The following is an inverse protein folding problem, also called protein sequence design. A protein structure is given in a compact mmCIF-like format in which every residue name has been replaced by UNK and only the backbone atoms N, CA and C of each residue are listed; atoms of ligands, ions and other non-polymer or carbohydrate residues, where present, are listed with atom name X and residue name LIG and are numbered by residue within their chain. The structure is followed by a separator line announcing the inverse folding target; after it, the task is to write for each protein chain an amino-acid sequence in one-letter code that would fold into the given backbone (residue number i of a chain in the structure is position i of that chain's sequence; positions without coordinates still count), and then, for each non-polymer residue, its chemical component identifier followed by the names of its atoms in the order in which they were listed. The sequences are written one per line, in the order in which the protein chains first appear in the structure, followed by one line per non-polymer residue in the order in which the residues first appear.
data_IF_443550405860
#
_entry.id   IF_443550405860
#
_cell.length_a   1.000
_cell.length_b   1.000
_cell.length_c   1.000
_cell.angle_alpha   90.00
_cell.angle_beta   90.00
_cell.angle_gamma   90.00
#
_symmetry.space_group_name_H-M   'P 1'
#
loop_
_entity.id
_entity.type
_entity.pdbx_description
1 polymer ?
#
# COMPACT_ATOMS: atom_id res chain seq x y z
N UNK A 1 -23.21 -19.70 -8.39
CA UNK A 1 -24.00 -18.47 -8.58
C UNK A 1 -23.51 -17.91 -6.99
N UNK A 2 -24.09 -18.73 -5.73
CA UNK A 2 -23.80 -18.12 -3.89
C UNK A 2 -22.27 -18.19 -4.30
N UNK A 3 -21.35 -19.01 -4.13
CA UNK A 3 -20.16 -19.32 -3.88
C UNK A 3 -19.33 -18.00 -4.82
N UNK A 4 -19.77 -17.87 -6.17
CA UNK A 4 -19.20 -17.00 -7.02
C UNK A 4 -19.38 -15.64 -6.75
N UNK A 5 -20.39 -15.47 -6.39
CA UNK A 5 -20.65 -14.04 -5.62
C UNK A 5 -19.91 -13.82 -4.21
N UNK A 6 -19.81 -14.82 -3.44
CA UNK A 6 -18.87 -14.02 -2.20
C UNK A 6 -17.23 -14.29 -3.10
N UNK A 7 -16.97 -14.82 -3.58
CA UNK A 7 -15.91 -14.96 -4.37
C UNK A 7 -15.55 -13.51 -5.31
N UNK A 8 -16.23 -12.83 -5.70
CA UNK A 8 -16.41 -11.28 -6.11
C UNK A 8 -15.52 -10.27 -5.35
N UNK A 9 -16.32 -10.41 -3.75
CA UNK A 9 -16.35 -9.96 -3.00
C UNK A 9 -14.72 -10.03 -2.02
N UNK A 10 -14.52 -11.19 -2.22
CA UNK A 10 -13.29 -11.76 -1.32
C UNK A 10 -12.30 -10.89 -2.13
N UNK A 11 -12.28 -11.43 -3.91
CA UNK A 11 -11.05 -10.87 -4.54
C UNK A 11 -10.79 -9.57 -4.85
N UNK A 12 -12.19 -8.66 -4.66
CA UNK A 12 -12.06 -7.25 -4.34
C UNK A 12 -11.69 -6.51 -3.65
N UNK A 13 -11.97 -7.12 -2.53
CA UNK A 13 -11.38 -6.89 -0.84
C UNK A 13 -9.58 -7.32 -0.42
N UNK A 14 -9.55 -8.83 -0.99
CA UNK A 14 -8.40 -9.61 -0.63
C UNK A 14 -7.23 -8.80 -1.59
N UNK A 15 -7.67 -8.57 -3.08
CA UNK A 15 -6.43 -8.05 -3.79
C UNK A 15 -6.19 -6.70 -4.32
N UNK A 16 -5.90 -6.37 -2.50
CA UNK A 16 -5.49 -4.46 -1.95
C UNK A 16 -4.06 -4.61 -2.02
N UNK A 17 -3.22 -5.56 -2.47
CA UNK A 17 -2.11 -5.49 -2.45
C UNK A 17 -1.28 -4.83 -3.63
N UNK A 18 -1.56 -4.59 -4.89
CA UNK A 18 -1.27 -3.96 -5.86
C UNK A 18 -1.62 -2.48 -5.93
N UNK A 19 -2.77 -2.39 -4.95
CA UNK A 19 -3.73 -1.53 -5.28
C UNK A 19 -3.35 -0.51 -3.92
N UNK A 20 -4.32 -0.22 -3.15
CA UNK A 20 -4.30 0.37 -2.16
C UNK A 20 -3.12 0.15 -0.84
N UNK A 21 -2.35 -1.26 -0.52
CA UNK A 21 -1.72 -1.36 0.72
C UNK A 21 -0.33 -0.84 -0.02
N UNK A 22 -0.44 -0.84 -1.18
CA UNK A 22 0.91 -0.72 -1.71
C UNK A 22 0.93 0.75 -1.52
N UNK A 23 0.00 1.82 -2.00
CA UNK A 23 -0.16 3.69 -1.92
C UNK A 23 -0.24 3.44 -0.07
N UNK A 24 -0.46 2.84 0.50
CA UNK A 24 -0.55 2.66 2.33
C UNK A 24 0.89 2.78 2.83
N UNK A 25 1.71 1.66 1.90
CA UNK A 25 2.82 1.19 2.36
C UNK A 25 3.80 2.27 2.11
N UNK A 26 3.26 3.25 0.51
CA UNK A 26 4.55 3.95 0.14
C UNK A 26 4.50 5.41 1.19
N UNK A 27 3.20 5.56 1.00
CA UNK A 27 2.50 7.15 1.66
C UNK A 27 2.29 7.47 3.15
N UNK A 28 2.05 6.50 4.08
CA UNK A 28 1.30 6.52 5.26
C UNK A 28 2.50 5.61 6.34
N UNK A 29 3.11 4.69 5.85
CA UNK A 29 3.90 3.82 6.46
C UNK A 29 5.46 4.42 6.85
N UNK A 30 6.01 4.61 7.98
CA UNK A 30 7.75 4.13 8.42
C UNK A 30 8.22 3.57 8.08
N UNK A 31 9.07 3.43 6.83
CA UNK A 31 9.43 2.18 6.45
C UNK A 31 11.33 2.32 6.60
N UNK A 32 11.66 2.74 7.15
CA UNK A 32 13.02 3.42 7.58
C UNK A 32 13.19 2.00 8.71
N UNK A 33 14.12 1.19 8.51
CA UNK A 33 14.79 0.38 9.50
C UNK A 33 16.08 0.89 9.67
N UNK A 34 16.51 0.77 11.19
CA UNK A 34 17.66 1.51 11.49
C UNK A 34 18.50 0.47 12.27
N UNK A 35 20.19 0.29 12.33
CA UNK A 35 20.89 -0.78 13.33
C UNK A 35 20.66 -2.35 12.92
N UNK A 36 20.22 -2.93 13.98
CA UNK A 36 20.61 -4.63 13.62
C UNK A 36 19.25 -4.41 12.65
N UNK A 37 17.87 -4.08 12.67
CA UNK A 37 17.01 -4.36 11.88
C UNK A 37 17.16 -4.05 10.32
N UNK A 38 18.10 -2.66 10.34
CA UNK A 38 18.82 -2.29 8.66
C UNK A 38 19.47 -3.89 8.36
N UNK A 39 20.44 -4.43 8.61
CA UNK A 39 21.53 -5.14 8.53
C UNK A 39 20.52 -6.86 8.26
N UNK A 40 19.80 -6.86 9.01
CA UNK A 40 18.93 -8.40 8.89
C UNK A 40 17.92 -7.92 7.76
N UNK A 41 17.35 -7.25 7.44
CA UNK A 41 16.38 -6.93 6.51
C UNK A 41 17.41 -6.76 4.84
N UNK A 42 18.59 -6.68 4.89
CA UNK A 42 19.77 -6.53 4.07
C UNK A 42 19.91 -7.76 3.40
N UNK A 43 19.84 -8.60 4.63
CA UNK A 43 20.42 -9.88 4.68
C UNK A 43 18.94 -10.77 4.45
N UNK A 44 18.21 -10.59 5.20
CA UNK A 44 16.78 -11.40 4.65
C UNK A 44 16.56 -10.84 2.85
N UNK A 45 16.29 -10.22 2.83
CA UNK A 45 15.91 -9.35 0.66
C UNK A 45 17.28 -10.14 -0.09
N UNK A 46 18.29 -10.14 0.64
CA UNK A 46 19.34 -10.64 -0.58
C UNK A 46 18.67 -12.04 -0.32
N UNK A 47 19.23 -12.80 0.01
CA UNK A 47 18.35 -14.27 0.38
C UNK A 47 17.21 -14.75 -0.23
N UNK A 48 16.02 -14.01 -0.05
CA UNK A 48 15.32 -14.03 -1.07
C UNK A 48 14.89 -13.59 -2.11
N UNK A 49 16.20 -12.95 -2.71
CA UNK A 49 16.33 -12.87 -4.38
C UNK A 49 17.30 -13.82 -4.99
N UNK A 50 18.17 -14.52 -4.04
CA UNK A 50 19.39 -15.57 -4.62
C UNK A 50 18.59 -16.68 -4.37
N UNK A 51 18.47 -17.34 -2.88
CA UNK A 51 17.44 -18.85 -3.25
C UNK A 51 16.76 -18.88 -4.20
N UNK A 52 15.35 -18.44 -4.27
CA UNK A 52 14.54 -18.92 -5.64
C UNK A 52 15.73 -18.62 -6.99
N UNK A 53 16.07 -17.88 -7.15
CA UNK A 53 16.98 -17.78 -8.48
C UNK A 53 18.19 -18.72 -8.75
N UNK A 54 18.31 -18.91 -7.37
CA UNK A 54 19.75 -20.79 -7.16
C UNK A 54 18.26 -21.66 -7.66
N UNK A 55 17.70 -22.01 -7.06
CA UNK A 55 16.40 -23.53 -7.28
C UNK A 55 16.33 -23.35 -8.63
N UNK A 56 15.96 -22.43 -9.53
CA UNK A 56 15.27 -22.03 -10.74
C UNK A 56 16.46 -22.62 -11.61
N UNK A 57 17.71 -21.96 -11.78
CA UNK A 57 18.91 -22.22 -12.19
C UNK A 57 19.14 -23.64 -11.84
N UNK A 58 19.25 -24.23 -10.93
CA UNK A 58 19.48 -25.96 -11.07
C UNK A 58 18.52 -26.28 -11.88
N UNK A 59 17.43 -26.26 -11.59
CA UNK A 59 16.03 -27.03 -12.13
C UNK A 59 16.14 -26.57 -13.73
N UNK A 60 16.66 -24.97 -14.14
CA UNK A 60 16.62 -24.93 -15.35
C UNK A 60 17.91 -25.98 -16.15
N UNK A 61 18.91 -25.93 -15.29
CA UNK A 61 20.11 -26.90 -15.83
C UNK A 61 19.59 -27.95 -15.65
N UNK A 62 19.23 -28.74 -15.36
CA UNK A 62 18.65 -30.22 -15.24
C UNK A 62 17.76 -29.92 -16.45
N UNK A 63 16.78 -29.27 -16.80
CA UNK A 63 15.95 -29.21 -17.86
C UNK A 63 16.91 -29.06 -18.53
N UNK A 64 18.22 -28.18 -19.25
CA UNK A 64 18.61 -28.17 -20.57
C UNK A 64 19.24 -29.36 -20.85
N UNK A 65 20.02 -30.11 -19.48
CA UNK A 65 20.49 -31.42 -20.13
C UNK A 65 19.57 -32.14 -20.65
N UNK A 66 18.04 -32.55 -20.34
CA UNK A 66 17.26 -33.16 -21.52
C UNK A 66 16.90 -32.37 -22.72
N UNK A 67 16.42 -31.41 -22.54
CA UNK A 67 16.02 -30.90 -23.88
C UNK A 67 16.64 -30.16 -24.73
N UNK A 68 18.64 -29.82 -24.36
CA UNK A 68 19.33 -29.21 -25.51
C UNK A 68 19.34 -29.80 -26.56
N UNK A 69 19.41 -31.41 -27.06
CA UNK A 69 19.36 -31.82 -28.33
C UNK A 69 17.98 -31.18 -29.24
N UNK A 70 16.88 -31.22 -28.54
CA UNK A 70 15.74 -30.77 -29.39
C UNK A 70 15.58 -29.44 -29.62
N UNK A 71 15.74 -28.90 -28.56
CA UNK A 71 15.63 -27.52 -28.45
C UNK A 71 16.53 -26.19 -28.14
N UNK A 72 17.73 -26.86 -28.78
CA UNK A 72 18.77 -26.03 -28.15
C UNK A 72 18.45 -24.59 -28.54
N UNK A 73 18.39 -23.65 -29.44
CA UNK A 73 18.05 -22.28 -29.98
C UNK A 73 17.32 -21.95 -28.43
N UNK A 74 16.17 -22.63 -28.12
CA UNK A 74 15.30 -22.00 -26.95
C UNK A 74 16.37 -22.13 -25.80
N UNK A 75 17.07 -23.13 -25.11
CA UNK A 75 17.57 -23.19 -23.97
C UNK A 75 18.85 -22.25 -24.09
N UNK A 76 19.59 -22.04 -25.03
CA UNK A 76 20.22 -20.80 -25.42
C UNK A 76 20.10 -19.03 -25.00
N UNK A 77 18.67 -19.15 -25.79
CA UNK A 77 18.23 -17.76 -25.27
C UNK A 77 17.80 -17.90 -24.03
N UNK A 78 17.34 -18.80 -23.55
CA UNK A 78 16.27 -19.49 -22.01
C UNK A 78 17.52 -18.90 -20.76
N UNK A 79 18.89 -19.27 -21.20
CA UNK A 79 19.72 -19.18 -20.40
C UNK A 79 20.38 -18.04 -20.88
N UNK A 80 20.79 -17.87 -21.71
CA UNK A 80 21.23 -16.16 -21.79
C UNK A 80 20.08 -14.74 -20.49
N UNK A 81 18.98 -14.96 -21.16
CA UNK A 81 17.85 -14.53 -20.25
C UNK A 81 17.81 -14.54 -18.76
N UNK A 82 18.40 -15.87 -18.08
CA UNK A 82 18.49 -15.83 -16.96
C UNK A 82 20.15 -15.10 -16.49
N UNK A 83 20.85 -15.21 -16.99
CA UNK A 83 22.05 -14.66 -16.96
C UNK A 83 21.72 -12.80 -16.59
N UNK A 84 21.31 -12.65 -17.73
CA UNK A 84 21.36 -11.19 -17.26
C UNK A 84 20.16 -10.96 -15.61
N UNK A 85 18.69 -11.90 -15.60
CA UNK A 85 18.63 -11.64 -14.52
C UNK A 85 19.14 -11.75 -13.12
N UNK A 86 20.70 -12.51 -12.79
CA UNK A 86 21.27 -12.64 -12.21
C UNK A 86 22.41 -11.44 -11.88
N UNK A 87 22.85 -11.14 -13.13
CA UNK A 87 23.32 -9.80 -12.83
C UNK A 87 22.44 -8.55 -12.37
N UNK A 88 21.27 -8.56 -12.83
CA UNK A 88 20.24 -7.21 -12.44
C UNK A 88 20.25 -7.45 -11.30
N UNK A 89 20.10 -9.06 -10.30
CA UNK A 89 19.77 -9.48 -8.67
C UNK A 89 20.99 -8.67 -8.12
N UNK A 90 21.88 -8.84 -8.70
CA UNK A 90 23.49 -8.53 -7.73
C UNK A 90 24.06 -7.39 -7.93
N UNK A 91 23.81 -6.96 -8.87
CA UNK A 91 23.87 -5.48 -9.00
C UNK A 91 22.35 -4.72 -8.29
N UNK A 92 21.44 -5.07 -8.35
CA UNK A 92 20.26 -4.28 -7.08
C UNK A 92 20.57 -4.40 -5.78
N UNK A 93 21.31 -5.91 -5.30
CA UNK A 93 21.57 -5.94 -4.05
C UNK A 93 23.10 -5.16 -3.50
N UNK A 94 24.02 -5.22 -4.50
CA UNK A 94 24.92 -4.44 -4.16
C UNK A 94 24.50 -2.49 -3.92
N UNK A 95 23.73 -2.59 -5.30
CA UNK A 95 23.28 -0.72 -4.84
C UNK A 95 22.65 -0.87 -3.38
N UNK A 96 21.61 -2.03 -2.98
CA UNK A 96 21.24 -1.74 -1.57
C UNK A 96 21.78 -1.51 -0.71
N UNK A 97 23.04 -2.97 -0.47
CA UNK A 97 24.10 -2.62 0.07
C UNK A 97 24.86 -1.03 0.41
N UNK A 98 25.10 -0.62 -0.46
CA UNK A 98 26.01 0.67 -0.38
C UNK A 98 25.20 1.49 0.23
N UNK A 99 23.30 1.36 0.25
CA UNK A 99 22.75 2.65 0.71
C UNK A 99 23.00 2.74 2.09
N UNK A 100 23.27 4.74 2.84
CA UNK A 100 23.61 5.00 3.51
C UNK A 100 22.43 5.85 3.91
N UNK A 101 21.83 6.05 5.20
CA UNK A 101 20.85 6.72 5.81
C UNK A 101 21.82 8.28 6.42
N UNK A 102 20.54 9.45 6.33
CA UNK A 102 21.96 10.86 6.60
C UNK A 102 20.55 11.42 7.30
N UNK A 103 21.33 11.96 8.43
CA UNK A 103 20.12 13.05 9.16
C UNK A 103 20.38 14.46 8.46
N UNK A 104 19.47 15.34 7.92
CA UNK A 104 20.18 16.11 7.21
C UNK A 104 18.96 17.05 8.00
N UNK A 105 19.80 18.34 8.00
CA UNK A 105 19.25 19.57 8.69
C UNK A 105 18.79 20.21 7.35
N UNK A 106 17.50 20.92 7.12
CA UNK A 106 17.10 21.73 6.20
C UNK A 106 16.36 22.82 6.63
N UNK A 107 16.00 24.25 5.84
CA UNK A 107 15.07 25.18 5.65
C UNK A 107 13.59 24.77 5.30
N UNK A 108 12.69 24.47 5.70
CA UNK A 108 11.46 24.72 5.09
C UNK A 108 10.92 25.98 5.01
N UNK A 109 10.02 25.86 3.93
CA UNK A 109 9.03 27.07 3.67
C UNK A 109 8.72 28.11 4.37
N UNK A 110 8.75 28.17 6.23
CA UNK A 110 8.65 28.90 7.33
C UNK A 110 9.77 29.31 7.31
N UNK A 111 10.97 28.81 6.91
CA UNK A 111 12.33 29.18 7.12
C UNK A 111 12.63 28.98 8.66
N UNK A 112 12.30 27.91 9.11
CA UNK A 112 12.33 27.07 10.59
C UNK A 112 13.34 26.06 10.20
N UNK A 113 14.36 25.90 10.75
CA UNK A 113 15.51 24.71 10.48
C UNK A 113 15.01 23.34 11.15
N UNK A 114 14.81 22.28 10.03
CA UNK A 114 14.09 20.67 10.64
C UNK A 114 15.16 19.83 10.28
N UNK A 115 14.97 18.90 11.15
CA UNK A 115 15.97 17.68 11.00
C UNK A 115 15.09 16.41 10.51
N UNK A 116 15.41 15.97 9.27
CA UNK A 116 15.04 14.47 8.57
C UNK A 116 15.85 14.01 8.04
N UNK A 117 15.38 12.52 7.79
CA UNK A 117 16.27 11.59 7.46
C UNK A 117 16.00 11.46 6.32
N UNK A 118 16.98 11.13 5.41
CA UNK A 118 16.54 11.03 4.22
C UNK A 118 17.96 9.45 3.58
N UNK A 119 17.55 8.66 2.80
CA UNK A 119 18.37 7.69 2.14
C UNK A 119 19.10 7.98 0.88
N UNK A 120 20.38 8.02 1.14
CA UNK A 120 21.47 7.84 -0.42
C UNK A 120 21.93 6.68 -0.58
N UNK A 121 22.31 6.41 -1.99
CA UNK A 121 23.43 5.16 -2.35
C UNK A 121 24.77 5.79 -2.46
N UNK A 122 24.84 7.57 -2.71
CA UNK A 122 26.04 7.80 -2.55
C UNK A 122 26.58 8.48 -1.16
N UNK A 123 27.58 8.30 -0.83
CA UNK A 123 28.05 8.49 0.79
C UNK A 123 28.32 9.78 0.65
N UNK A 124 28.04 10.47 1.62
CA UNK A 124 27.94 11.36 2.38
C UNK A 124 28.99 11.83 4.03
N UNK A 125 29.61 12.74 3.71
CA UNK A 125 30.24 13.27 5.15
C UNK A 125 29.63 14.05 5.88
N UNK A 126 29.50 13.78 7.64
CA UNK A 126 29.07 15.21 8.33
C UNK A 126 29.54 16.48 7.59
N UNK A 127 28.46 17.47 7.74
CA UNK A 127 28.73 19.18 6.96
C UNK A 127 28.45 18.16 5.65
N UNK A 128 28.33 18.08 4.85
CA UNK A 128 28.31 17.73 3.17
C UNK A 128 26.69 18.57 3.31
N UNK A 129 27.06 19.38 1.90
CA UNK A 129 25.20 19.85 1.60
C UNK A 129 25.08 19.44 0.65
N UNK A 130 23.92 18.96 0.18
CA UNK A 130 23.37 17.98 -0.66
C UNK A 130 21.69 18.57 -0.77
N UNK A 131 21.22 18.07 -2.35
CA UNK A 131 20.21 18.32 -2.57
C UNK A 131 18.85 17.38 -2.13
N UNK A 132 18.04 18.21 -1.49
CA UNK A 132 16.91 17.06 -1.31
C UNK A 132 15.70 17.58 -1.68
N UNK A 133 14.83 16.79 -2.30
CA UNK A 133 13.70 17.00 -2.96
C UNK A 133 12.89 17.12 -1.68
N UNK A 134 11.86 18.28 -1.41
CA UNK A 134 10.66 18.46 -0.34
C UNK A 134 9.35 18.52 -1.12
N UNK A 135 8.96 17.19 -1.12
CA UNK A 135 7.82 16.90 -1.86
C UNK A 135 6.72 17.67 -0.65
N UNK A 136 6.43 19.09 -0.75
CA UNK A 136 5.28 19.21 0.44
C UNK A 136 4.05 19.13 -0.28
N UNK A 137 2.86 18.62 0.91
CA UNK A 137 1.25 17.76 0.30
C UNK A 137 0.78 19.17 1.23
N UNK A 138 0.01 19.44 0.34
CA UNK A 138 -0.59 20.98 0.77
C UNK A 138 -2.26 20.14 1.13
N UNK A 139 -3.04 19.99 2.40
CA UNK A 139 -3.67 19.95 2.44
C UNK A 139 -5.23 21.17 2.64
N UNK A 140 -6.41 21.61 2.89
CA UNK A 140 -7.27 22.42 3.38
C UNK A 140 -7.68 22.05 4.87
N UNK A 141 -7.55 22.61 5.84
CA UNK A 141 -7.36 22.50 7.37
C UNK A 141 -8.56 23.61 7.54
N UNK A 142 -9.66 22.64 8.39
CA UNK A 142 -10.90 23.00 8.79
C UNK A 142 -10.99 23.52 10.45
N UNK A 143 -10.19 24.26 11.15
CA UNK A 143 -9.97 24.47 12.76
C UNK A 143 -11.53 24.16 13.58
N UNK A 144 -12.46 24.31 12.90
CA UNK A 144 -13.82 24.35 13.44
C UNK A 144 -14.14 22.63 13.90
N UNK A 145 -14.27 22.13 12.92
CA UNK A 145 -14.11 20.09 12.75
C UNK A 145 -13.87 19.92 14.39
N UNK A 146 -14.77 19.00 14.89
CA UNK A 146 -14.67 18.25 16.20
C UNK A 146 -12.87 17.47 16.22
N UNK A 147 -12.61 17.14 15.34
CA UNK A 147 -11.37 16.39 15.33
C UNK A 147 -10.61 17.07 15.65
N UNK A 148 -10.27 18.76 15.14
CA UNK A 148 -9.21 19.79 15.20
C UNK A 148 -9.51 20.65 16.47
N UNK A 149 -10.33 21.24 17.02
CA UNK A 149 -10.99 21.69 18.39
C UNK A 149 -9.65 21.48 19.41
N UNK A 150 -8.85 20.62 19.31
CA UNK A 150 -8.09 20.58 20.47
C UNK A 150 -6.64 20.89 19.94
N UNK A 151 -6.73 21.35 18.55
CA UNK A 151 -5.44 21.26 18.40
C UNK A 151 -4.69 22.92 18.47
N UNK A 152 -3.60 23.21 18.54
CA UNK A 152 -3.29 24.59 18.93
C UNK A 152 -2.03 25.02 17.58
N UNK A 153 -1.99 26.43 17.30
CA UNK A 153 -1.41 26.65 16.32
C UNK A 153 -0.21 27.72 17.21
N UNK A 154 0.83 27.34 16.96
CA UNK A 154 1.90 28.08 17.05
C UNK A 154 3.32 28.84 16.35
N UNK A 155 4.00 29.60 15.79
CA UNK A 155 5.02 29.87 14.96
C UNK A 155 4.54 29.59 13.40
N UNK A 156 3.19 29.50 12.88
CA UNK A 156 2.63 28.82 11.99
C UNK A 156 2.98 27.34 11.72
N UNK A 157 3.02 26.66 13.15
CA UNK A 157 2.66 25.46 13.33
C UNK A 157 1.93 24.61 13.88
N UNK A 158 1.03 23.62 13.36
CA UNK A 158 -0.02 23.32 14.16
C UNK A 158 0.28 22.03 14.80
N UNK A 159 -0.18 21.78 16.13
CA UNK A 159 0.08 21.08 17.04
C UNK A 159 -0.91 20.31 17.41
N UNK A 160 -0.76 18.91 17.68
CA UNK A 160 -2.21 18.31 18.70
C UNK A 160 -1.79 18.37 20.19
N UNK A 161 -3.00 17.72 20.69
CA UNK A 161 -2.97 18.00 22.68
C UNK A 161 -1.90 17.17 22.86
N UNK A 162 -1.25 16.62 22.20
CA UNK A 162 0.09 16.00 23.01
C UNK A 162 1.29 16.61 22.76
N UNK A 163 1.16 18.05 22.32
CA UNK A 163 2.59 18.76 21.51
C UNK A 163 2.92 18.27 20.27
N UNK A 164 2.84 17.28 19.43
CA UNK A 164 3.45 16.96 18.49
C UNK A 164 3.11 17.83 17.22
N UNK A 165 3.73 18.06 16.71
CA UNK A 165 3.50 18.85 15.50
C UNK A 165 2.90 18.45 14.10
N UNK A 166 2.03 18.82 13.85
CA UNK A 166 0.76 17.75 12.72
C UNK A 166 1.18 18.34 11.19
N UNK A 167 2.20 19.73 11.04
CA UNK A 167 2.27 20.22 9.95
C UNK A 167 2.67 21.71 9.96
N UNK A 168 2.89 22.45 9.00
CA UNK A 168 3.06 24.09 8.80
C UNK A 168 1.26 24.56 8.86
N UNK A 169 0.77 25.36 9.29
CA UNK A 169 -0.11 26.10 9.09
C UNK A 169 -0.05 27.64 8.70
N UNK A 170 -0.88 27.66 7.37
CA UNK A 170 -1.13 29.21 7.20
C UNK A 170 -2.81 29.22 7.15
N UNK A 171 -3.12 30.69 6.66
CA UNK A 171 -3.91 31.32 6.40
C UNK A 171 -3.35 31.88 4.69
N UNK A 172 -4.63 31.10 4.09
CA UNK A 172 -4.18 31.31 2.45
C UNK A 172 -5.51 32.05 1.69
N UNK A 173 -5.35 32.74 0.87
CA UNK A 173 -6.21 33.10 -0.40
C UNK A 173 -6.13 32.60 -1.32
N UNK A 174 -7.12 32.32 -1.76
CA UNK A 174 -7.50 31.45 -3.21
C UNK A 174 -7.42 32.32 -4.02
N UNK A 175 -6.10 31.82 -5.27
CA UNK A 175 -5.61 32.78 -6.51
C UNK A 175 -6.76 31.82 -7.63
N UNK A 176 -7.14 30.98 -7.88
CA UNK A 176 -7.40 30.47 -8.51
C UNK A 176 -7.77 28.70 -8.56
N UNK A 177 -8.34 28.49 -9.79
CA UNK A 177 -8.59 26.97 -10.14
C UNK A 177 -7.99 26.55 -11.19
N UNK A 178 -7.69 25.14 -11.59
CA UNK A 178 -7.43 24.66 -12.63
C UNK A 178 -7.95 23.27 -12.59
N UNK A 179 -7.66 22.82 -14.09
CA UNK A 179 -8.29 21.18 -14.37
C UNK A 179 -6.74 20.59 -15.54
N UNK A 180 -6.54 19.75 -14.83
CA UNK A 180 -5.37 18.98 -15.66
C UNK A 180 -6.02 17.30 -15.48
N UNK A 181 -6.11 16.42 -17.21
CA UNK A 181 -5.95 15.22 -17.15
C UNK A 181 -5.38 14.39 -16.54
N UNK A 182 -5.42 13.48 -15.94
CA UNK A 182 -4.50 12.37 -15.06
C UNK A 182 -3.82 11.47 -15.84
N UNK A 183 -2.68 11.63 -16.05
CA UNK A 183 -1.56 10.64 -17.03
C UNK A 183 -2.48 9.26 -16.81
N UNK A 184 -2.60 8.26 -17.79
CA UNK A 184 -3.24 7.39 -17.69
C UNK A 184 -4.53 6.70 -17.52
N UNK A 185 -5.32 7.57 -16.88
CA UNK A 185 -6.98 7.22 -16.58
C UNK A 185 -7.56 7.92 -17.66
N UNK A 186 -8.81 7.21 -18.43
CA UNK A 186 -9.47 7.51 -19.36
C UNK A 186 -10.46 8.49 -18.64
N UNK A 187 -10.57 9.47 -19.51
CA UNK A 187 -10.92 10.92 -19.31
C UNK A 187 -11.29 11.59 -18.17
N UNK A 188 -10.55 11.12 -16.83
CA UNK A 188 -10.57 11.86 -15.71
C UNK A 188 -9.47 12.89 -15.55
N UNK A 189 -10.79 13.94 -15.25
CA UNK A 189 -9.96 15.01 -14.71
C UNK A 189 -9.85 15.79 -13.25
N UNK A 190 -8.46 16.45 -13.13
CA UNK A 190 -7.86 16.75 -11.31
C UNK A 190 -8.25 18.08 -11.45
N UNK A 191 -8.78 18.30 -10.67
CA UNK A 191 -8.53 19.67 -10.04
C UNK A 191 -7.63 20.24 -9.33
N UNK A 192 -6.99 21.38 -9.14
CA UNK A 192 -6.34 22.11 -8.56
C UNK A 192 -6.56 23.63 -7.59
N UNK A 193 -6.43 23.83 -6.82
CA UNK A 193 -6.86 25.10 -6.04
C UNK A 193 -5.13 25.93 -6.30
N UNK A 194 -5.04 27.08 -6.53
CA UNK A 194 -3.92 27.76 -6.10
C UNK A 194 -4.07 29.06 -5.09
N UNK A 195 -3.41 28.75 -4.04
CA UNK A 195 -3.63 29.79 -3.22
C UNK A 195 -2.20 30.28 -2.34
N UNK A 196 -2.63 31.75 -2.32
CA UNK A 196 -1.13 32.58 -1.70
C UNK A 196 -1.09 32.76 -0.42
N UNK A 197 0.40 32.75 -0.01
CA UNK A 197 -0.08 32.96 1.54
C UNK A 197 1.20 33.74 2.19
N UNK A 198 1.61 34.37 3.32
CA UNK A 198 2.30 34.49 3.96
C UNK A 198 3.60 33.51 4.61
N UNK A 199 4.48 33.35 4.81
CA UNK A 199 5.49 32.85 5.62
C UNK A 199 5.87 33.13 6.52
N UNK A 200 6.32 32.74 7.65
CA UNK A 200 6.64 33.22 9.20
C UNK A 200 8.11 34.39 8.26
N UNK A 201 8.81 34.54 7.65
CA UNK A 201 9.53 35.20 7.48
C UNK A 201 9.16 36.71 6.72
N UNK A 202 8.29 36.37 6.14
CA UNK A 202 7.38 37.93 5.71
C UNK A 202 7.39 37.67 4.46
N UNK A 203 7.65 36.89 3.61
CA UNK A 203 7.56 36.15 2.03
C UNK A 203 6.40 36.14 1.54
N UNK A 204 5.89 36.21 0.35
CA UNK A 204 4.67 35.94 -0.19
C UNK A 204 4.90 34.60 -1.13
N UNK A 205 4.32 33.55 -0.34
CA UNK A 205 4.06 32.51 -1.32
C UNK A 205 3.16 31.94 -1.85
N UNK A 206 3.13 31.17 -3.33
CA UNK A 206 2.09 30.97 -3.65
C UNK A 206 2.34 29.32 -4.00
N UNK A 207 0.87 28.23 -3.55
CA UNK A 207 1.46 26.90 -3.57
C UNK A 207 -0.02 26.55 -4.92
N UNK A 208 0.07 25.52 -5.21
CA UNK A 208 -0.91 24.40 -6.48
C UNK A 208 -0.87 22.88 -5.45
N UNK A 209 -2.22 22.66 -5.42
CA UNK A 209 -2.59 21.56 -4.55
C UNK A 209 -3.84 20.82 -5.32
N UNK A 210 -4.01 19.79 -5.21
CA UNK A 210 -5.34 18.97 -5.66
C UNK A 210 -6.02 18.78 -4.87
N UNK A 211 -7.31 19.15 -5.27
CA UNK A 211 -8.77 19.41 -4.90
C UNK A 211 -9.98 18.73 -5.31
N UNK A 212 -10.76 17.91 -4.35
CA UNK A 212 -11.99 17.53 -4.66
C UNK A 212 -12.90 18.28 -5.92
N UNK A 213 -13.78 17.59 -6.47
CA UNK A 213 -15.03 18.24 -6.97
C UNK A 213 -15.69 19.34 -6.30
N UNK A 214 -16.23 18.65 -5.03
CA UNK A 214 -16.92 18.94 -4.19
C UNK A 214 -16.52 20.50 -2.76
N UNK A 215 -15.44 20.23 -3.11
CA UNK A 215 -14.52 21.33 -2.48
C UNK A 215 -14.63 22.54 -3.14
N UNK A 216 -13.65 22.38 -4.75
CA UNK A 216 -13.44 23.44 -5.81
C UNK A 216 -15.51 23.84 -5.64
N UNK A 217 -16.21 23.16 -5.73
CA UNK A 217 -17.88 23.89 -6.10
C UNK A 217 -18.39 24.84 -4.92
N UNK A 218 -17.15 24.96 -3.67
CA UNK A 218 -17.65 25.40 -2.13
C UNK A 218 -16.90 26.64 -2.42
N UNK A 219 -15.50 26.44 -2.77
CA UNK A 219 -14.49 27.68 -2.36
C UNK A 219 -14.72 28.76 -3.66
N UNK A 220 -14.55 29.86 -3.31
CA UNK A 220 -14.68 31.10 -4.41
C UNK A 220 -13.20 31.65 -4.19
N UNK A 221 -13.08 32.33 -5.01
CA UNK A 221 -11.79 32.78 -5.38
C UNK A 221 -11.72 34.42 -4.35
N UNK A 222 -10.65 34.23 -3.98
CA UNK A 222 -10.04 35.53 -2.68
C UNK A 222 -11.04 35.27 -1.53
N UNK A 223 -11.17 33.73 -1.30
CA UNK A 223 -12.04 33.86 0.11
C UNK A 223 -10.62 33.27 0.62
N UNK A 224 -10.71 33.83 2.17
CA UNK A 224 -9.71 32.90 2.58
C UNK A 224 -9.71 31.52 3.14
N UNK A 225 -8.70 30.84 3.53
CA UNK A 225 -8.95 29.79 3.28
C UNK A 225 -7.47 29.03 4.54
N UNK A 226 -7.96 28.08 5.32
CA UNK A 226 -6.61 27.64 6.17
C UNK A 226 -6.39 26.31 5.54
N UNK A 227 -4.79 26.20 5.48
CA UNK A 227 -4.00 25.46 4.81
C UNK A 227 -3.03 24.38 5.51
N UNK A 228 -3.01 23.24 5.80
CA UNK A 228 -2.04 22.67 6.34
C UNK A 228 -0.72 21.93 4.80
N UNK A 229 0.59 22.28 5.21
CA UNK A 229 1.59 21.98 4.70
C UNK A 229 2.32 20.90 4.96
N UNK A 230 2.89 19.52 4.83
CA UNK A 230 3.72 18.20 5.02
C UNK A 230 4.67 18.07 3.87
N UNK A 231 6.07 18.53 4.99
CA UNK A 231 7.06 17.74 4.23
C UNK A 231 7.55 16.20 4.01
N UNK A 232 7.76 15.74 2.74
CA UNK A 232 7.69 14.30 2.79
C UNK A 232 9.34 14.45 1.98
N UNK A 233 10.65 14.85 2.49
CA UNK A 233 11.86 15.45 2.02
C UNK A 233 12.83 13.86 1.64
N UNK A 234 13.20 13.77 0.58
CA UNK A 234 13.74 12.59 0.43
C UNK A 234 15.33 13.14 -0.38
N UNK A 235 15.69 11.99 -0.57
CA UNK A 235 17.62 12.59 -1.06
C UNK A 235 17.25 12.71 -3.14
N UNK A 236 17.53 14.03 -3.11
CA UNK A 236 17.35 14.20 -4.96
C UNK A 236 19.26 13.73 -5.77
N UNK A 237 18.45 12.61 -5.48
CA UNK A 237 19.54 11.66 -6.89
C UNK A 237 19.74 12.31 -8.02
N UNK A 238 19.01 13.07 -8.82
CA UNK A 238 18.97 14.10 -9.67
C UNK A 238 19.66 15.25 -10.21
N UNK A 239 19.83 15.40 -8.61
CA UNK A 239 20.58 16.94 -8.27
C UNK A 239 19.73 18.25 -9.04
N UNK A 240 18.44 18.12 -9.20
CA UNK A 240 17.67 19.41 -9.77
C UNK A 240 17.22 20.20 -9.01
N UNK A 241 16.87 19.81 -7.80
CA UNK A 241 16.55 20.63 -6.68
C UNK A 241 17.11 21.75 -6.45
N UNK A 242 16.51 22.91 -6.23
CA UNK A 242 17.57 24.18 -5.43
C UNK A 242 17.53 24.26 -3.85
N UNK A 243 16.87 22.60 -3.24
CA UNK A 243 16.77 23.03 -1.63
C UNK A 243 17.37 22.15 -1.04
N UNK A 244 18.58 22.89 -0.56
CA UNK A 244 20.19 22.55 -0.02
C UNK A 244 19.71 21.70 1.44
N UNK A 245 20.53 20.65 2.03
CA UNK A 245 19.96 20.57 3.68
C UNK A 245 21.76 20.18 3.39
N UNK A 246 22.08 20.46 4.93
CA UNK A 246 23.02 20.12 5.10
C UNK A 246 23.51 18.83 6.25
N UNK A 247 24.42 17.82 5.83
CA UNK A 247 24.29 16.00 6.81
C UNK A 247 24.40 16.76 8.20
N UNK A 248 24.04 16.25 9.07
CA UNK A 248 24.10 16.56 10.41
C UNK A 248 24.37 15.19 11.15
N UNK A 249 24.02 14.10 11.02
CA UNK A 249 24.52 12.63 11.13
C UNK A 249 24.46 11.55 10.08
N UNK A 250 25.66 10.56 10.05
CA UNK A 250 25.37 9.59 9.46
C UNK A 250 25.01 7.92 10.08
N UNK A 251 23.76 7.89 9.76
CA UNK A 251 23.40 6.29 10.40
C UNK A 251 22.87 5.26 9.04
N UNK A 252 23.21 4.01 9.41
CA UNK A 252 23.02 2.75 9.33
C UNK A 252 21.41 2.58 8.90
N UNK A 253 20.91 3.68 8.05
CA UNK A 253 19.36 2.81 8.02
C UNK A 253 19.25 2.58 6.29
N UNK A 254 17.94 1.70 6.57
CA UNK A 254 17.39 1.37 5.07
C UNK A 254 15.97 1.65 4.87
N UNK A 255 15.72 2.12 3.35
CA UNK A 255 14.29 1.93 3.44
C UNK A 255 13.80 0.79 2.75
N UNK A 256 12.60 0.06 3.48
CA UNK A 256 12.10 -0.74 2.78
C UNK A 256 11.25 -0.26 1.87
N UNK A 257 11.48 -0.92 0.41
CA UNK A 257 10.32 -0.77 -0.58
C UNK A 257 9.03 -0.91 -0.38
N UNK A 258 7.92 -0.04 -0.74
CA UNK A 258 6.41 -0.69 -0.12
C UNK A 258 6.15 -1.74 -1.40
N UNK A 259 6.34 -1.96 -2.39
CA UNK A 259 5.80 -3.45 -2.85
C UNK A 259 6.72 -4.74 -2.25
N UNK A 260 7.66 -4.80 -1.35
CA UNK A 260 8.20 -5.75 -0.34
C UNK A 260 7.37 -6.05 0.23
N UNK A 261 6.26 -5.48 0.17
CA UNK A 261 5.67 -6.14 1.26
C UNK A 261 4.25 -7.22 0.85
N UNK A 262 4.27 -7.41 -0.18
CA UNK A 262 3.33 -8.17 -1.43
C UNK A 262 4.42 -9.71 -1.42
N UNK A 263 5.66 -9.66 -0.69
CA UNK A 263 5.76 -10.96 0.06
C UNK A 263 5.70 -11.59 0.98
N UNK A 264 5.11 -10.96 1.77
CA UNK A 264 4.37 -11.56 3.06
C UNK A 264 3.27 -12.14 2.82
N UNK A 265 2.60 -12.45 1.81
CA UNK A 265 1.44 -13.07 1.76
C UNK A 265 2.17 -14.38 1.00
N UNK A 266 3.06 -14.41 0.21
CA UNK A 266 3.62 -15.87 0.18
C UNK A 266 4.26 -16.15 1.49
N UNK A 267 4.78 -15.48 2.18
CA UNK A 267 5.53 -15.94 3.26
C UNK A 267 4.36 -16.64 4.15
N UNK A 268 3.27 -15.98 4.52
CA UNK A 268 2.27 -16.82 5.35
C UNK A 268 1.54 -17.88 4.84
N UNK A 269 1.28 -18.18 3.09
CA UNK A 269 1.25 -18.77 2.87
C UNK A 269 2.12 -20.55 2.55
N UNK A 270 2.67 -20.07 2.97
CA UNK A 270 4.17 -21.39 3.06
C UNK A 270 4.11 -22.03 4.24
N UNK A 271 4.19 -21.10 5.33
CA UNK A 271 3.77 -21.36 6.51
C UNK A 271 3.17 -21.65 7.37
N UNK A 272 1.84 -21.09 6.73
CA UNK A 272 0.17 -21.44 7.42
C UNK A 272 -0.26 -22.39 7.09
N UNK A 273 -0.15 -22.29 5.58
CA UNK A 273 -1.15 -23.38 4.87
C UNK A 273 -0.95 -24.97 5.53
N UNK A 274 0.49 -25.75 5.80
CA UNK A 274 0.26 -26.89 6.70
C UNK A 274 -0.95 -26.55 7.76
N UNK A 275 -0.68 -25.52 8.61
CA UNK A 275 -1.38 -25.36 9.88
C UNK A 275 -2.93 -25.98 9.17
N UNK A 276 -3.61 -24.98 8.44
CA UNK A 276 -4.91 -25.28 8.07
C UNK A 276 -5.21 -26.28 6.61
N UNK A 277 -4.52 -27.11 6.55
CA UNK A 277 -4.51 -28.49 5.91
C UNK A 277 -4.68 -29.42 7.05
N UNK A 278 -3.99 -29.78 8.13
CA UNK A 278 -3.80 -29.75 9.17
C UNK A 278 -5.76 -30.12 9.79
N UNK A 279 -6.01 -28.57 10.02
CA UNK A 279 -6.90 -28.09 10.74
C UNK A 279 -8.47 -28.83 10.02
N UNK A 280 -7.85 -28.44 8.41
CA UNK A 280 -9.40 -29.47 7.38
C UNK A 280 -9.58 -30.58 7.60
N UNK A 281 -8.32 -31.21 7.89
CA UNK A 281 -8.21 -32.74 7.50
C UNK A 281 -8.66 -33.28 9.18
N UNK A 282 -9.13 -32.46 10.06
CA UNK A 282 -9.60 -32.88 11.46
C UNK A 282 -10.85 -32.88 11.73
N UNK A 283 -11.31 -33.30 13.02
CA UNK A 283 -12.91 -33.75 13.36
C UNK A 283 -13.18 -32.03 13.25
N UNK A 284 -12.51 -30.84 13.19
CA UNK A 284 -13.30 -29.89 13.56
C UNK A 284 -13.26 -29.06 11.87
N UNK A 285 -13.45 -29.71 11.01
CA UNK A 285 -13.56 -29.25 9.57
C UNK A 285 -14.57 -27.90 9.46
N UNK A 286 -14.98 -27.13 9.17
CA UNK A 286 -15.81 -26.19 9.20
C UNK A 286 -16.51 -26.40 7.16
N UNK A 287 -17.86 -26.29 7.62
CA UNK A 287 -18.90 -26.48 6.47
C UNK A 287 -18.01 -25.29 5.30
N UNK A 288 -18.27 -25.83 3.67
CA UNK A 288 -17.70 -24.55 3.05
C UNK A 288 -18.72 -23.17 3.43
N UNK A 289 -19.57 -22.60 4.10
CA UNK A 289 -20.17 -21.52 4.21
C UNK A 289 -19.51 -21.10 5.33
N UNK A 290 -19.17 -21.66 6.85
CA UNK A 290 -18.15 -21.41 7.81
C UNK A 290 -16.77 -20.98 7.38
N UNK A 291 -16.44 -21.84 6.48
CA UNK A 291 -14.88 -21.57 5.45
C UNK A 291 -15.19 -19.95 5.15
N UNK A 292 -16.12 -19.64 3.76
CA UNK A 292 -15.87 -18.98 3.47
C UNK A 292 -16.18 -17.67 4.59
N UNK A 293 -17.80 -17.64 5.79
CA UNK A 293 -17.36 -16.70 6.35
C UNK A 293 -16.41 -16.41 7.17
N UNK A 294 -15.62 -17.31 7.69
CA UNK A 294 -14.13 -17.00 8.81
C UNK A 294 -13.09 -16.52 7.81
N UNK A 295 -12.81 -16.68 6.74
CA UNK A 295 -12.16 -16.13 5.64
C UNK A 295 -13.04 -14.59 5.37
N UNK A 296 -14.00 -14.33 5.59
CA UNK A 296 -14.34 -12.82 5.13
C UNK A 296 -14.74 -12.00 6.44
N UNK A 297 -14.75 -12.73 7.80
CA UNK A 297 -14.38 -12.17 8.74
C UNK A 297 -12.44 -11.60 9.03
N UNK A 298 -11.45 -12.77 8.70
CA UNK A 298 -10.24 -12.50 8.78
C UNK A 298 -9.98 -11.31 7.77
N UNK A 299 -10.27 -11.22 6.47
CA UNK A 299 -10.41 -9.84 5.53
C UNK A 299 -10.88 -8.86 6.16
N UNK A 300 -12.27 -8.38 6.85
CA UNK A 300 -12.67 -7.33 7.55
C UNK A 300 -11.45 -7.44 9.23
N UNK A 301 -11.15 -8.32 9.52
CA UNK A 301 -10.49 -8.20 10.80
C UNK A 301 -8.90 -7.85 10.71
N UNK A 302 -8.15 -8.05 9.03
CA UNK A 302 -7.14 -7.69 8.70
C UNK A 302 -7.57 -5.66 8.24
N UNK A 303 -8.98 -5.77 7.10
CA UNK A 303 -8.93 -4.15 7.13
C UNK A 303 -9.04 -3.31 8.42
N UNK A 304 -9.90 -3.91 9.46
CA UNK A 304 -9.53 -3.56 10.54
C UNK A 304 -8.44 -3.03 11.50
N UNK A 305 -7.74 -3.77 11.51
CA UNK A 305 -6.24 -3.10 11.93
C UNK A 305 -5.51 -2.02 11.04
N UNK A 306 -5.73 -2.30 9.95
CA UNK A 306 -5.18 -0.87 9.32
C UNK A 306 -5.85 0.56 9.05
N UNK A 307 -7.30 0.15 9.72
CA UNK A 307 -7.78 1.28 9.39
C UNK A 307 -7.75 1.82 10.91
N UNK A 308 -7.57 1.19 11.87
CA UNK A 308 -7.19 1.68 13.23
C UNK A 308 -5.70 2.01 13.30
N UNK A 309 -5.08 1.54 12.78
CA UNK A 309 -3.66 2.01 12.68
C UNK A 309 -3.62 3.62 11.81
N UNK A 310 -4.50 3.38 10.59
CA UNK A 310 -4.97 4.70 10.15
C UNK A 310 -5.62 5.73 11.10
N UNK A 311 -6.10 5.68 12.18
CA UNK A 311 -6.98 6.01 12.70
C UNK A 311 -6.53 8.19 13.25
N UNK A 312 -5.52 7.98 13.40
CA UNK A 312 -4.58 9.43 13.46
C UNK A 312 -4.47 9.86 12.54
N UNK A 313 -4.66 9.37 10.74
CA UNK A 313 -3.99 10.22 9.73
C UNK A 313 -5.27 11.14 9.60
N UNK A 314 -4.98 12.27 9.61
CA UNK A 314 -6.09 13.33 8.88
C UNK A 314 -6.26 13.05 7.69
N UNK A 315 -7.54 13.59 7.55
CA UNK A 315 -8.30 13.55 6.30
C UNK A 315 -7.03 14.22 5.08
N UNK A 316 -6.64 14.17 4.08
CA UNK A 316 -5.32 14.27 3.15
C UNK A 316 -3.91 14.85 3.27
N UNK A 317 -3.46 14.32 4.84
CA UNK A 317 -2.40 14.11 5.65
C UNK A 317 -1.99 13.14 4.94
N UNK A 318 -0.57 13.35 4.59
CA UNK A 318 0.29 12.29 3.69
C UNK A 318 1.70 12.46 4.87
N UNK A 319 1.72 12.84 6.02
CA UNK A 319 3.21 12.54 6.69
C UNK A 319 2.84 11.76 7.77
N UNK A 320 2.08 11.57 8.07
CA UNK A 320 1.19 10.39 9.20
C UNK A 320 1.60 9.21 9.39
N UNK A 321 2.97 9.03 9.91
CA UNK A 321 4.08 7.60 9.36
C UNK A 321 3.60 6.73 10.53
N UNK A 322 2.61 5.59 10.01
CA UNK A 322 2.19 4.11 10.61
C UNK A 322 3.30 3.56 10.87
N UNK A 323 3.34 2.41 12.31
CA UNK A 323 3.97 1.46 12.03
C UNK A 323 3.58 0.48 10.97
N UNK A 324 5.16 -0.21 10.68
CA UNK A 324 4.70 -1.19 9.06
C UNK A 324 3.97 -2.89 10.08
N UNK A 325 3.73 -2.60 11.43
CA UNK A 325 2.72 -3.59 11.93
C UNK A 325 1.52 -3.76 11.29
N UNK A 326 1.13 -2.81 11.12
CA UNK A 326 -0.65 -2.93 10.64
C UNK A 326 -0.36 -3.35 9.10
N UNK A 327 0.69 -3.15 8.14
CA UNK A 327 0.50 -3.85 7.19
C UNK A 327 1.04 -5.47 7.19
N UNK A 328 1.58 -5.62 8.15
CA UNK A 328 2.20 -7.00 8.55
C UNK A 328 0.68 -7.81 8.81
N UNK A 329 0.06 -7.11 9.86
CA UNK A 329 -1.39 -7.80 10.09
C UNK A 329 -2.31 -8.11 9.01
N UNK A 330 -2.60 -6.39 8.41
CA UNK A 330 -3.42 -6.90 7.08
C UNK A 330 -3.01 -8.02 6.57
N UNK A 331 -1.63 -8.37 5.93
CA UNK A 331 -1.40 -9.49 4.93
C UNK A 331 -1.13 -10.91 5.80
N UNK A 332 -1.19 -11.12 6.91
CA UNK A 332 -1.57 -12.19 7.97
C UNK A 332 -2.90 -12.37 7.69
N UNK A 333 -3.96 -11.69 8.39
CA UNK A 333 -5.19 -12.03 8.26
C UNK A 333 -6.12 -12.06 6.82
N UNK A 334 -5.50 -11.26 5.63
CA UNK A 334 -6.01 -11.62 4.28
C UNK A 334 -5.52 -12.87 3.96
N UNK A 335 -4.29 -12.98 4.12
CA UNK A 335 -3.60 -14.60 3.56
C UNK A 335 -4.39 -15.93 4.69
N UNK A 336 -4.37 -15.59 5.63
CA UNK A 336 -5.31 -16.70 6.43
C UNK A 336 -6.48 -17.22 5.94
N UNK A 337 -7.26 -15.75 5.38
CA UNK A 337 -8.41 -15.60 4.58
C UNK A 337 -8.43 -16.41 3.39
N UNK A 338 -7.55 -16.32 2.82
CA UNK A 338 -7.34 -16.79 1.50
C UNK A 338 -6.95 -18.21 1.73
N UNK A 339 -6.49 -18.54 2.99
CA UNK A 339 -6.02 -20.33 2.94
C UNK A 339 -7.95 -20.89 3.72
N UNK A 340 -8.70 -20.09 3.90
CA UNK A 340 -9.91 -20.40 4.14
C UNK A 340 -11.26 -20.82 3.03
N UNK A 341 -11.11 -20.00 2.04
CA UNK A 341 -11.55 -19.82 0.72
C UNK A 341 -11.05 -20.49 -0.58
N UNK A 342 -9.74 -20.19 -0.96
CA UNK A 342 -8.78 -20.70 -2.10
C UNK A 342 -9.30 -22.20 -2.02
N UNK A 343 -9.30 -22.68 -1.21
CA UNK A 343 -9.04 -24.68 -1.33
C UNK A 343 -10.94 -25.07 -1.80
N UNK A 344 -11.47 -24.39 -1.00
CA UNK A 344 -12.98 -24.70 -1.29
C UNK A 344 -13.43 -24.33 -2.13
N UNK A 345 -13.45 -22.95 -3.00
CA UNK A 345 -13.82 -22.57 -4.35
C UNK A 345 -14.03 -23.70 -5.63
N UNK A 346 -12.79 -24.07 -5.62
CA UNK A 346 -12.30 -25.05 -6.96
C UNK A 346 -12.91 -26.41 -6.25
N UNK A 347 -12.75 -26.88 -4.95
CA UNK A 347 -13.14 -27.90 -4.81
C UNK A 347 -14.99 -28.31 -4.92
N UNK A 348 -15.58 -26.93 -4.63
CA UNK A 348 -17.00 -26.99 -4.86
C UNK A 348 -17.65 -26.51 -6.35
N UNK A 349 -16.88 -26.36 -6.81
CA UNK A 349 -17.26 -26.04 -8.18
C UNK A 349 -16.99 -27.27 -8.97
N UNK A 350 -16.14 -28.39 -8.77
CA UNK A 350 -16.37 -29.84 -9.44
C UNK A 350 -17.05 -30.73 -8.76
N UNK A 351 -17.06 -30.50 -7.21
CA UNK A 351 -18.44 -31.48 -6.78
C UNK A 351 -20.25 -31.00 -7.26
N UNK A 352 -20.07 -29.71 -7.07
CA UNK A 352 -21.25 -29.15 -7.48
C UNK A 352 -21.90 -29.20 -8.81
N UNK A 353 -21.34 -29.61 -9.82
CA UNK A 353 -21.10 -29.35 -10.78
C UNK A 353 -21.73 -30.66 -11.51
N UNK A 354 -22.96 -30.27 -12.63
CA UNK A 354 -22.68 -31.66 -13.43
C UNK A 354 -21.41 -32.09 -14.74
N UNK A 355 -21.21 -33.37 -14.49
CA UNK A 355 -19.91 -33.38 -14.92
C UNK A 355 -19.61 -32.58 -16.56
N UNK A 356 -20.41 -32.72 -17.20
CA UNK A 356 -20.64 -32.30 -18.71
C UNK A 356 -20.38 -30.46 -18.60
N UNK A 357 -20.71 -29.98 -17.42
CA UNK A 357 -20.55 -28.72 -17.19
C UNK A 357 -18.87 -27.91 -16.50
N UNK A 358 -18.40 -28.75 -16.16
CA UNK A 358 -17.12 -28.33 -15.39
C UNK A 358 -16.52 -27.66 -16.52
N UNK A 359 -16.02 -27.39 -17.32
CA UNK A 359 -15.03 -26.97 -17.70
C UNK A 359 -15.83 -25.00 -17.99
N UNK A 360 -17.10 -25.21 -18.31
CA UNK A 360 -18.08 -23.97 -17.90
C UNK A 360 -18.19 -23.22 -17.00
N UNK A 361 -18.38 -24.06 -15.66
CA UNK A 361 -18.24 -23.50 -14.58
C UNK A 361 -17.05 -22.69 -13.82
N UNK A 362 -15.94 -23.52 -14.42
CA UNK A 362 -14.91 -23.17 -14.01
C UNK A 362 -14.42 -21.57 -14.78
N UNK A 363 -14.89 -21.71 -15.91
CA UNK A 363 -14.99 -20.66 -16.46
C UNK A 363 -15.56 -19.45 -16.08
N UNK A 364 -16.84 -19.42 -15.49
CA UNK A 364 -18.09 -19.16 -14.67
C UNK A 364 -17.08 -18.36 -13.26
N UNK A 365 -16.13 -19.21 -12.63
CA UNK A 365 -15.53 -19.29 -11.36
C UNK A 365 -13.88 -18.33 -11.87
N UNK A 366 -13.53 -18.24 -12.25
CA UNK A 366 -12.55 -17.20 -13.36
C UNK A 366 -13.01 -15.93 -13.42
N UNK A 367 -14.41 -15.80 -14.36
CA UNK A 367 -14.96 -14.49 -14.77
C UNK A 367 -15.44 -14.03 -13.26
N UNK A 368 -15.71 -14.60 -12.28
CA UNK A 368 -16.23 -14.24 -10.79
C UNK A 368 -14.80 -13.48 -10.38
N UNK A 369 -13.48 -14.63 -10.60
CA UNK A 369 -12.27 -13.50 -9.56
C UNK A 369 -12.27 -12.28 -10.57
N UNK A 370 -12.44 -12.64 -11.72
CA UNK A 370 -11.79 -11.07 -13.23
C UNK A 370 -12.85 -10.16 -12.50
N UNK A 371 -13.76 -10.56 -12.33
CA UNK A 371 -14.99 -9.22 -11.71
C UNK A 371 -14.54 -8.77 -10.50
N UNK A 372 -14.19 -9.37 -9.33
CA UNK A 372 -13.33 -9.29 -8.33
C UNK A 372 -11.86 -8.12 -8.49
N UNK A 373 -11.22 -8.56 -9.29
CA UNK A 373 -9.65 -8.05 -9.82
C UNK A 373 -10.21 -6.81 -10.05
N UNK A 374 -10.76 -6.45 -11.23
CA UNK A 374 -11.65 -5.45 -11.70
C UNK A 374 -12.02 -4.16 -10.50
N UNK A 375 -12.49 -4.96 -9.41
CA UNK A 375 -13.40 -4.23 -8.14
C UNK A 375 -12.50 -3.67 -7.57
N UNK A 376 -11.51 -4.59 -7.00
CA UNK A 376 -9.76 -3.91 -6.47
C UNK A 376 -9.38 -2.68 -7.04
N UNK A 377 -9.30 -2.78 -8.36
CA UNK A 377 -8.42 -1.94 -9.19
C UNK A 377 -8.96 -0.60 -9.20
N UNK A 378 -10.65 -0.87 -9.11
CA UNK A 378 -11.56 0.56 -8.75
C UNK A 378 -11.64 1.27 -7.63
N UNK A 379 -11.11 0.19 -6.17
CA UNK A 379 -11.17 0.97 -5.23
C UNK A 379 -9.85 1.63 -5.38
N UNK A 380 -8.44 0.79 -5.50
CA UNK A 380 -7.10 1.41 -5.85
C UNK A 380 -7.01 2.74 -6.60
N UNK A 381 -8.08 2.97 -7.93
CA UNK A 381 -7.69 4.33 -8.61
C UNK A 381 -8.77 5.32 -7.49
N UNK A 382 -9.50 5.21 -6.72
CA UNK A 382 -10.52 6.13 -5.74
C UNK A 382 -9.73 6.35 -4.62
N UNK A 383 -8.85 6.07 -4.41
CA UNK A 383 -8.58 5.58 -2.87
C UNK A 383 -7.97 7.37 -2.53
N UNK A 384 -7.36 7.60 -3.53
CA UNK A 384 -6.87 9.02 -3.32
C UNK A 384 -7.96 10.15 -2.87
N UNK A 385 -9.12 10.03 -3.64
CA UNK A 385 -10.48 11.02 -3.37
C UNK A 385 -11.24 10.50 -2.47
N UNK A 386 -10.83 9.11 -1.91
CA UNK A 386 -11.91 9.00 -0.77
C UNK A 386 -10.67 9.19 0.53
N UNK A 387 -9.58 9.24 0.51
CA UNK A 387 -8.87 9.81 1.66
C UNK A 387 -8.46 11.25 1.77
N UNK A 388 -8.18 11.80 0.73
CA UNK A 388 -8.63 13.55 0.72
C UNK A 388 -9.81 14.46 1.47
N UNK A 389 -11.31 12.87 1.34
CA UNK A 389 -12.57 13.78 1.55
C UNK A 389 -12.80 13.08 3.16
N UNK A 390 -12.86 12.17 3.47
CA UNK A 390 -12.96 11.20 4.38
C UNK A 390 -11.68 10.65 5.53
N UNK A 391 -10.68 10.82 4.76
CA UNK A 391 -9.22 10.05 5.65
C UNK A 391 -9.36 8.39 5.10
N UNK A 392 -7.87 8.32 5.00
CA UNK A 392 -7.53 7.03 4.53
C UNK A 392 -8.06 5.58 5.18
N UNK A 393 -8.42 6.21 6.66
CA UNK A 393 -8.90 5.40 7.33
C UNK A 393 -10.44 4.52 7.66
N UNK A 394 -10.92 6.05 6.55
CA UNK A 394 -12.83 5.80 6.63
C UNK A 394 -12.74 4.92 5.76
N UNK A 395 -11.31 4.55 4.36
CA UNK A 395 -11.52 3.84 3.01
C UNK A 395 -11.04 2.54 3.39
N UNK A 396 -10.99 2.21 4.61
CA UNK A 396 -10.13 0.31 5.33
C UNK A 396 -11.65 0.36 6.07
N UNK A 397 -12.51 1.19 7.12
CA UNK A 397 -13.34 1.05 7.32
C UNK A 397 -14.06 0.38 6.71
N UNK A 398 -14.65 1.01 5.63
CA UNK A 398 -15.76 0.47 4.81
C UNK A 398 -15.57 -0.96 4.25
N UNK A 399 -14.22 -0.93 3.85
CA UNK A 399 -14.21 -2.17 3.54
C UNK A 399 -14.30 -3.44 4.60
N UNK A 400 -13.92 -3.17 5.51
CA UNK A 400 -14.25 -4.08 6.80
C UNK A 400 -15.83 -4.45 6.88
N UNK A 401 -16.37 -3.15 6.68
CA UNK A 401 -17.73 -3.30 7.37
C UNK A 401 -18.36 -4.11 6.22
N UNK A 402 -18.51 -4.05 4.66
CA UNK A 402 -17.63 -4.73 3.40
C UNK A 402 -18.33 -6.17 3.80
N UNK A 403 -16.43 -6.78 4.38
CA UNK A 403 -16.46 -7.99 4.70
C UNK A 403 -16.67 -8.40 5.33
N UNK A 404 -17.22 -8.03 6.71
CA UNK A 404 -17.69 -8.62 7.79
C UNK A 404 -19.36 -8.79 7.12
N UNK A 405 -20.13 -7.78 6.86
CA UNK A 405 -21.55 -8.08 6.15
C UNK A 405 -21.58 -8.98 5.16
N UNK A 406 -20.19 -9.23 4.66
CA UNK A 406 -20.54 -10.55 3.19
C UNK A 406 -20.19 -12.18 4.30
N UNK A 407 -19.41 -12.11 5.23
CA UNK A 407 -19.25 -13.19 6.13
C UNK A 407 -20.62 -13.18 6.89
N UNK A 408 -21.13 -12.33 7.36
CA UNK A 408 -22.38 -12.68 7.88
C UNK A 408 -23.50 -13.27 7.31
N UNK A 409 -23.58 -13.27 5.78
CA UNK A 409 -24.43 -13.13 5.10
C UNK A 409 -23.93 -15.18 4.39
N UNK A 410 -22.63 -15.08 4.13
CA UNK A 410 -22.46 -16.74 4.00
C UNK A 410 -22.63 -17.77 5.29
N UNK A 411 -22.35 -16.86 6.16
CA UNK A 411 -22.89 -18.29 7.75
C UNK A 411 -24.40 -18.45 7.94
N UNK A 412 -24.99 -17.35 7.68
CA UNK A 412 -27.06 -17.22 7.86
C UNK A 412 -27.45 -18.16 6.70
N UNK A 413 -26.76 -17.81 5.71
CA UNK A 413 -27.08 -18.49 4.25
C UNK A 413 -27.14 -20.43 4.44
N UNK A 414 -25.82 -20.69 5.64
CA UNK A 414 -25.71 -22.10 5.89
C UNK A 414 -27.34 -22.89 5.36
N UNK A 415 -28.22 -22.83 6.21
CA UNK A 415 -29.45 -23.86 6.07
C UNK A 415 -29.79 -23.73 4.55
N UNK A 416 -30.31 -22.85 3.88
CA UNK A 416 -30.60 -22.74 2.44
C UNK A 416 -29.54 -23.54 1.36
N UNK A 417 -28.20 -22.91 1.75
CA UNK A 417 -27.29 -23.70 0.81
C UNK A 417 -27.09 -25.11 1.05
N UNK A 418 -26.53 -25.62 2.28
CA UNK A 418 -26.95 -26.89 2.36
C UNK A 418 -27.82 -27.45 1.86
N UNK A 419 -29.53 -26.88 1.89
CA UNK A 419 -30.54 -27.98 1.21
C UNK A 419 -30.57 -27.87 -0.25
N UNK A 420 -29.65 -26.81 -1.00
CA UNK A 420 -30.06 -26.87 -2.24
C UNK A 420 -28.62 -27.85 -2.69
N UNK A 421 -27.67 -28.40 -1.78
CA UNK A 421 -26.01 -28.92 -2.03
C UNK A 421 -26.65 -30.66 -2.42
N UNK A 422 -28.05 -30.92 -1.80
CA UNK A 422 -29.06 -32.44 -2.05
C UNK A 422 -27.61 -33.46 -1.68
N UNK A 423 -26.95 -32.96 -0.50
CA UNK A 423 -26.09 -34.39 0.47
C UNK A 423 -24.68 -34.19 -0.23
N UNK A 424 -24.26 -33.37 -1.06
CA UNK A 424 -22.89 -33.36 -1.38
C UNK A 424 -21.94 -32.43 -0.48
N UNK A 425 -21.06 -33.06 0.25
CA UNK A 425 -20.16 -32.81 1.38
C UNK A 425 -18.82 -32.86 0.74
#
# INVERSE_FOLDING_TARGET
AFFAFLTIFFWAIFEQSPGTLTIFARDYTNRILEGFSANTYKIVNALMALIPLGVITWVLTLLFRQTFKKYKWSNIILGFSFLIVWGITIWKINDEYKESSYTVKYINVNGKSESVKIVSSEKHAVNDQIRINDIQNISLYDPESEANRKNTVADNVLYNEDHNALGEYFEAGVLGFSEVLKPGAFGTKVNYAEVGFTNSMGEAVTKKFKISKDVKSRLQPNESVFIKIEHDVKYDKRQKSTTMATVSAINTAVEIPASWFAILNSLFIITLAPLFSRWWESKYNPSANFKYGIGMFLLALGMACIAFGAGGIAPGAKTASVSMIWLILVYLFHTMGELCISPVGLSYVSKLVPARMIAFMFGVWYLAVAIGMKGAGKFGENIDKIANTNGISYFFWMLTVVSAVVGVIAIVFKPVIKKLMHGVR
#
